data_IF_013226478202
#
_entry.id   IF_013226478202
#
_cell.length_a   1.000
_cell.length_b   1.000
_cell.length_c   1.000
_cell.angle_alpha   90.00
_cell.angle_beta   90.00
_cell.angle_gamma   90.00
#
_symmetry.space_group_name_H-M   'P 1'
#
loop_
_entity.id
_entity.type
_entity.pdbx_description
1 polymer ?
#
# COMPACT_ATOMS: atom_id res chain seq x y z
N UNK A 1 -3.02 2.51 21.52
CA UNK A 1 -2.82 1.35 22.21
C UNK A 1 -3.88 0.60 22.45
N UNK A 2 -4.92 0.92 23.29
CA UNK A 2 -5.85 0.93 23.85
C UNK A 2 -7.57 0.27 22.68
N UNK A 3 -7.32 1.34 21.53
CA UNK A 3 -7.73 1.33 19.80
C UNK A 3 -7.42 -0.05 19.47
N UNK A 4 -6.16 -0.58 18.95
CA UNK A 4 -5.77 -1.59 18.31
C UNK A 4 -5.47 -2.84 19.32
N UNK A 5 -5.76 -2.84 20.01
CA UNK A 5 -5.15 -4.33 21.16
C UNK A 5 -6.29 -5.49 21.00
N UNK A 6 -7.49 -5.02 20.89
CA UNK A 6 -8.77 -5.45 20.45
C UNK A 6 -9.81 -5.08 19.76
N UNK A 7 -11.05 -6.10 19.91
CA UNK A 7 -12.72 -5.30 19.63
C UNK A 7 -12.73 -4.92 20.74
N UNK A 8 -13.78 -3.84 21.04
CA UNK A 8 -13.92 -3.24 21.63
C UNK A 8 -15.10 -3.92 22.64
N UNK A 9 -15.14 -4.85 22.16
CA UNK A 9 -16.48 -6.28 22.74
C UNK A 9 -15.26 -7.01 23.55
N UNK A 10 -14.05 -7.04 23.92
CA UNK A 10 -13.43 -8.22 24.25
C UNK A 10 -12.17 -7.70 25.27
N UNK A 11 -12.06 -8.43 26.24
CA UNK A 11 -11.60 -8.01 27.06
C UNK A 11 -9.83 -8.12 27.01
N UNK A 12 -8.91 -7.21 27.17
CA UNK A 12 -7.56 -7.03 26.35
C UNK A 12 -6.80 -7.24 27.42
N UNK A 13 -5.56 -7.78 27.82
CA UNK A 13 -4.92 -7.72 28.86
C UNK A 13 -3.84 -6.44 27.98
N UNK A 14 -3.38 -5.92 29.08
CA UNK A 14 -2.43 -4.83 29.33
C UNK A 14 -1.19 -5.61 28.96
N UNK A 15 -0.38 -5.00 27.77
CA UNK A 15 1.00 -5.41 27.28
C UNK A 15 2.06 -4.39 27.12
N UNK A 16 3.00 -3.90 28.14
CA UNK A 16 3.77 -2.76 27.57
C UNK A 16 4.78 -2.96 26.76
N UNK A 17 4.86 -4.43 26.03
CA UNK A 17 5.28 -4.27 24.82
C UNK A 17 4.98 -4.25 23.48
N UNK A 18 3.67 -4.41 23.73
CA UNK A 18 2.45 -4.06 22.97
C UNK A 18 2.73 -2.52 22.33
N UNK A 19 2.37 -2.23 23.49
CA UNK A 19 2.76 -0.22 23.73
C UNK A 19 3.48 0.58 22.80
N UNK A 20 5.02 -0.67 22.79
CA UNK A 20 6.04 0.02 21.99
C UNK A 20 5.90 -0.44 20.71
N UNK A 21 4.89 -1.49 20.22
CA UNK A 21 4.18 -1.48 18.83
C UNK A 21 3.92 -0.08 18.14
N UNK A 22 2.58 0.25 19.42
CA UNK A 22 2.19 1.45 18.32
C UNK A 22 3.21 2.78 18.58
N UNK A 23 4.10 2.55 19.43
CA UNK A 23 4.67 3.88 19.22
C UNK A 23 5.55 3.12 17.96
N UNK A 24 6.39 2.83 17.93
CA UNK A 24 6.74 2.48 16.41
C UNK A 24 6.12 2.73 15.07
N UNK A 25 5.25 2.54 15.12
CA UNK A 25 4.06 2.76 14.15
C UNK A 25 3.81 4.15 13.78
N UNK A 26 3.88 5.01 15.14
CA UNK A 26 4.10 6.61 14.80
C UNK A 26 5.39 6.86 14.87
N UNK A 27 6.24 6.09 15.26
CA UNK A 27 8.18 6.53 14.64
C UNK A 27 7.56 6.66 13.00
N UNK A 28 7.08 5.19 12.31
CA UNK A 28 7.47 5.37 11.34
C UNK A 28 6.53 6.26 10.45
N UNK A 29 5.55 7.15 10.40
CA UNK A 29 4.60 7.76 10.12
C UNK A 29 5.46 8.88 10.34
N UNK A 30 5.88 9.28 11.08
CA UNK A 30 6.72 10.73 11.54
C UNK A 30 8.18 10.62 10.41
N UNK A 31 9.05 9.35 9.98
CA UNK A 31 10.39 9.16 9.48
C UNK A 31 9.97 9.50 8.48
N UNK A 32 8.41 8.73 8.00
CA UNK A 32 7.92 8.69 5.94
C UNK A 32 7.78 10.19 6.02
N UNK A 33 6.97 11.23 6.90
CA UNK A 33 6.95 12.47 6.75
C UNK A 33 8.11 13.46 6.51
N UNK A 34 9.42 12.79 7.13
CA UNK A 34 10.39 13.65 6.42
C UNK A 34 11.23 13.20 5.34
N UNK A 35 10.67 12.20 5.15
CA UNK A 35 11.14 11.81 3.27
C UNK A 35 10.16 12.26 2.56
N UNK A 36 9.09 12.58 2.82
CA UNK A 36 7.70 13.45 1.42
C UNK A 36 8.83 14.29 0.81
N UNK A 37 7.68 14.42 -0.39
CA UNK A 37 8.77 15.13 -1.55
C UNK A 37 7.24 16.13 -1.58
N UNK A 38 7.72 17.48 -2.31
CA UNK A 38 6.88 18.80 -1.87
C UNK A 38 5.75 18.63 -3.40
N UNK A 39 5.45 17.87 -3.59
CA UNK A 39 4.00 17.74 -4.30
C UNK A 39 3.01 17.42 -3.74
N UNK A 40 1.76 18.92 -3.81
CA UNK A 40 0.96 18.65 -3.11
C UNK A 40 -0.22 17.49 -3.58
N UNK A 41 -0.09 17.16 -4.98
CA UNK A 41 -1.15 15.96 -5.24
C UNK A 41 -0.60 14.62 -4.50
N UNK A 42 -1.48 13.95 -4.28
CA UNK A 42 -1.17 12.41 -4.11
C UNK A 42 -0.25 11.88 -5.31
N UNK A 43 0.59 10.66 -5.23
CA UNK A 43 1.46 10.12 -6.41
C UNK A 43 0.19 9.22 -7.02
N UNK A 44 0.63 8.99 -8.30
CA UNK A 44 -0.10 7.93 -8.91
C UNK A 44 0.10 6.48 -8.45
N UNK A 45 1.27 6.52 -8.16
CA UNK A 45 1.42 5.10 -7.75
C UNK A 45 0.80 4.63 -6.25
N UNK A 46 0.26 5.76 -5.57
CA UNK A 46 0.15 5.52 -4.28
C UNK A 46 -1.63 5.38 -4.57
N UNK A 47 -2.21 5.63 -5.36
CA UNK A 47 -3.87 6.01 -5.84
C UNK A 47 -4.39 4.77 -4.84
N UNK A 48 -3.89 3.65 -5.43
CA UNK A 48 -5.01 2.34 -5.60
C UNK A 48 -5.06 2.09 -3.92
N UNK A 49 -3.67 2.34 -3.41
CA UNK A 49 -3.46 2.38 -1.56
C UNK A 49 -4.41 3.24 -0.81
N UNK A 50 -3.88 4.10 -1.32
CA UNK A 50 -4.98 5.35 -0.44
C UNK A 50 -6.38 5.46 -0.60
N UNK A 51 -7.00 5.03 -1.57
CA UNK A 51 -8.63 4.87 -1.87
C UNK A 51 -8.86 3.48 -1.06
N UNK A 52 -8.11 2.50 -1.39
CA UNK A 52 -8.53 1.23 -0.51
C UNK A 52 -8.68 1.75 0.90
N UNK A 53 -7.34 2.64 1.58
CA UNK A 53 -7.25 2.64 3.06
C UNK A 53 -8.88 3.45 3.31
N UNK A 54 -8.67 4.77 2.73
CA UNK A 54 -9.80 5.42 3.15
C UNK A 54 -10.73 4.93 3.08
N UNK A 55 -11.46 4.06 2.01
CA UNK A 55 -12.44 3.04 2.22
C UNK A 55 -12.67 2.33 3.11
N UNK A 56 -11.63 1.68 3.58
CA UNK A 56 -11.55 0.70 4.73
C UNK A 56 -11.81 0.81 6.63
N UNK A 57 -10.83 2.40 6.35
CA UNK A 57 -10.72 3.07 7.50
C UNK A 57 -12.30 3.75 7.68
N UNK A 58 -12.71 4.20 7.08
CA UNK A 58 -14.15 4.74 6.97
C UNK A 58 -15.29 3.70 7.68
N UNK A 59 -15.43 2.53 7.02
CA UNK A 59 -16.30 1.43 6.91
C UNK A 59 -16.02 0.74 8.79
N UNK A 60 -14.66 0.87 8.66
CA UNK A 60 -13.82 0.52 9.92
C UNK A 60 -14.49 1.09 11.47
N UNK A 61 -14.21 2.56 11.46
CA UNK A 61 -14.40 3.37 12.37
C UNK A 61 -16.50 3.32 12.38
N UNK A 62 -16.95 3.35 11.15
CA UNK A 62 -18.38 3.47 11.56
C UNK A 62 -19.06 2.40 12.18
N UNK A 63 -18.19 0.98 12.08
CA UNK A 63 -18.71 -0.25 12.80
C UNK A 63 -17.75 -0.47 13.85
N UNK A 64 -17.10 0.60 14.70
CA UNK A 64 -16.11 0.71 15.65
C UNK A 64 -15.23 -0.41 15.78
N UNK A 65 -14.61 -0.83 14.49
CA UNK A 65 -13.74 -1.82 14.12
C UNK A 65 -11.98 -0.75 14.28
N UNK A 66 -11.67 -0.39 15.12
CA UNK A 66 -10.89 0.74 15.53
C UNK A 66 -9.10 0.13 14.82
N UNK A 67 -9.24 -1.71 15.81
CA UNK A 67 -8.22 -2.57 15.61
C UNK A 67 -7.80 -2.52 13.83
N UNK A 68 -8.85 -3.00 13.31
CA UNK A 68 -8.99 -3.17 11.53
C UNK A 68 -8.62 -1.76 10.98
N UNK A 69 -9.13 -0.37 10.99
CA UNK A 69 -9.22 0.41 10.89
C UNK A 69 -6.93 0.64 11.07
N UNK A 70 -6.68 1.11 12.09
CA UNK A 70 -5.21 0.68 12.62
C UNK A 70 -3.96 0.12 11.71
N UNK A 71 -4.52 -1.62 11.51
CA UNK A 71 -3.76 -2.63 10.53
C UNK A 71 -4.02 -2.02 9.23
N UNK A 72 -5.27 -1.61 8.89
CA UNK A 72 -5.05 -0.89 7.10
C UNK A 72 -4.34 0.20 7.04
N UNK A 73 -3.86 1.03 7.71
CA UNK A 73 -3.15 1.96 8.10
C UNK A 73 -1.81 1.95 7.75
N UNK A 74 -1.62 1.07 8.88
CA UNK A 74 -0.15 0.18 8.73
C UNK A 74 0.28 -0.61 7.65
N UNK A 75 -0.52 -0.98 6.68
CA UNK A 75 -0.21 -1.49 5.31
C UNK A 75 -0.09 -0.51 4.59
N UNK A 76 -1.11 0.34 4.99
CA UNK A 76 -0.60 1.87 3.59
C UNK A 76 0.80 2.49 4.10
N UNK A 77 1.28 2.38 5.20
CA UNK A 77 2.69 3.04 5.79
C UNK A 77 3.41 2.06 5.12
N UNK A 78 3.36 1.01 4.62
CA UNK A 78 4.42 -0.15 4.26
C UNK A 78 4.48 0.01 2.91
N UNK A 79 3.52 0.41 2.31
CA UNK A 79 3.38 0.52 1.05
C UNK A 79 4.59 2.13 0.80
N UNK A 80 3.44 2.98 1.08
CA UNK A 80 3.38 4.46 1.00
C UNK A 80 5.33 4.61 1.35
N UNK A 81 6.22 3.67 1.86
CA UNK A 81 7.43 3.87 2.49
C UNK A 81 8.61 3.12 1.03
N UNK A 82 7.77 2.17 0.83
CA UNK A 82 8.10 1.36 -0.69
C UNK A 82 8.47 2.65 -2.04
N UNK A 83 7.14 2.99 -2.41
CA UNK A 83 6.99 3.87 -3.48
C UNK A 83 6.98 4.94 -3.26
N UNK A 84 7.53 5.66 -2.07
CA UNK A 84 7.67 7.23 -1.53
C UNK A 84 6.70 7.60 -1.89
N UNK A 85 6.51 8.92 -0.72
CA UNK A 85 5.47 9.84 -0.38
C UNK A 85 5.80 10.99 -1.07
N UNK A 86 4.80 11.90 -1.64
CA UNK A 86 3.98 12.90 -1.41
C UNK A 86 3.63 14.04 0.07
N UNK A 87 3.13 15.30 -0.62
CA UNK A 87 2.34 15.83 0.12
C UNK A 87 1.02 15.49 0.46
N UNK A 88 0.35 15.21 -0.64
CA UNK A 88 -1.10 14.89 -1.21
C UNK A 88 -1.03 13.36 -0.56
N UNK A 89 0.03 12.75 -0.27
CA UNK A 89 -0.13 11.26 0.07
C UNK A 89 -0.46 11.44 1.88
N UNK A 90 0.52 12.07 2.21
CA UNK A 90 0.67 12.51 3.74
C UNK A 90 -0.31 12.99 4.34
N UNK A 91 -0.96 14.43 3.32
CA UNK A 91 -2.32 14.69 3.89
C UNK A 91 -3.76 13.69 4.64
N UNK A 92 -4.04 12.97 3.21
CA UNK A 92 -4.29 11.74 3.19
C UNK A 92 -4.10 10.86 4.25
N UNK A 93 -2.86 10.16 4.56
CA UNK A 93 -2.60 9.76 5.87
C UNK A 93 -2.98 10.23 7.11
N UNK A 94 -2.61 11.51 6.83
CA UNK A 94 -2.80 12.49 8.83
C UNK A 94 -4.19 12.65 8.65
N UNK A 95 -5.29 12.65 8.12
CA UNK A 95 -6.42 12.84 7.92
C UNK A 95 -7.05 11.48 8.90
N UNK A 96 -6.92 10.54 8.07
CA UNK A 96 -6.94 9.46 8.22
C UNK A 96 -6.39 8.59 9.67
N UNK A 97 -5.08 9.11 10.33
CA UNK A 97 -4.61 9.02 11.55
C UNK A 97 -5.23 10.02 12.58
N UNK A 98 -5.54 11.24 12.36
CA UNK A 98 -5.82 11.82 13.17
C UNK A 98 -6.96 11.64 14.44
N UNK A 99 -7.94 10.36 14.13
CA UNK A 99 -8.86 10.38 15.24
C UNK A 99 -8.43 9.35 16.11
N UNK A 100 -7.04 8.80 15.79
CA UNK A 100 -6.42 7.92 16.42
C UNK A 100 -5.26 8.78 17.28
N UNK A 101 -4.53 9.13 16.80
CA UNK A 101 -3.55 9.80 17.05
C UNK A 101 -3.24 11.40 17.20
N UNK A 102 -4.42 12.27 17.81
CA UNK A 102 -4.63 13.44 16.91
C UNK A 102 -2.92 14.23 17.15
N UNK A 103 -2.04 13.94 18.36
CA UNK A 103 -1.30 15.10 18.77
C UNK A 103 0.23 15.21 17.62
N UNK A 104 0.28 13.68 16.92
CA UNK A 104 1.14 13.29 16.02
C UNK A 104 0.97 14.43 14.48
N UNK A 105 -0.20 13.78 14.16
CA UNK A 105 -1.25 14.63 13.47
C UNK A 105 -1.45 16.22 13.07
N UNK A 106 -1.51 16.56 14.48
CA UNK A 106 -1.76 17.91 14.53
C UNK A 106 -0.54 18.38 14.05
N UNK A 107 0.69 18.44 14.71
CA UNK A 107 2.12 18.76 14.72
C UNK A 107 2.54 18.23 13.23
N UNK A 108 2.11 17.30 12.72
CA UNK A 108 2.45 16.91 11.00
C UNK A 108 1.55 18.24 10.29
N UNK A 109 0.53 17.94 10.65
CA UNK A 109 -0.26 19.19 9.92
C UNK A 109 0.00 20.21 9.86
N UNK A 110 0.50 21.66 10.29
CA UNK A 110 0.96 22.38 10.99
C UNK A 110 2.90 22.22 10.06
N UNK A 111 3.27 21.65 10.60
CA UNK A 111 4.48 21.06 9.73
C UNK A 111 4.74 21.22 7.96
N UNK A 112 3.61 20.70 7.89
CA UNK A 112 3.15 20.52 6.21
C UNK A 112 2.73 22.23 6.08
N UNK A 113 2.17 22.68 6.64
CA UNK A 113 1.67 24.32 6.51
C UNK A 113 0.09 24.18 5.46
N UNK A 114 -0.37 22.29 5.91
CA UNK A 114 -1.84 22.14 5.30
C UNK A 114 -2.91 23.46 5.54
N UNK A 115 -2.60 23.85 7.12
CA UNK A 115 -3.38 24.95 7.80
C UNK A 115 -3.71 26.47 6.77
N UNK A 116 -2.76 26.60 6.34
CA UNK A 116 -2.08 28.05 5.08
C UNK A 116 -3.44 28.11 3.99
N UNK A 117 -4.14 29.22 4.78
CA UNK A 117 -5.48 29.86 3.84
C UNK A 117 -6.86 29.16 4.58
N UNK A 118 -6.69 28.62 5.20
CA UNK A 118 -7.81 27.94 5.85
C UNK A 118 -7.63 28.18 7.49
N UNK A 119 -6.96 28.47 8.22
CA UNK A 119 -6.47 28.25 9.75
C UNK A 119 -7.02 26.79 10.08
N UNK A 120 -7.54 25.88 9.56
CA UNK A 120 -8.40 24.87 9.92
C UNK A 120 -7.01 23.83 10.71
N UNK A 121 -6.89 23.16 11.47
CA UNK A 121 -7.14 22.11 12.40
C UNK A 121 -7.14 20.76 11.46
N UNK A 122 -6.03 19.43 11.76
CA UNK A 122 -6.70 18.49 11.19
C UNK A 122 -8.07 17.82 11.20
N UNK A 123 -8.24 18.04 12.33
CA UNK A 123 -9.52 17.49 12.92
C UNK A 123 -10.27 18.40 12.28
N UNK A 124 -10.48 19.66 12.26
CA UNK A 124 -11.62 20.42 11.54
C UNK A 124 -11.58 20.42 9.56
N UNK A 125 -10.69 19.44 9.22
CA UNK A 125 -10.49 19.50 7.78
C UNK A 125 -11.72 17.98 7.53
N UNK A 126 -12.16 18.36 6.33
CA UNK A 126 -12.84 17.40 5.49
C UNK A 126 -12.52 15.74 5.55
N UNK A 127 -13.26 14.75 6.17
CA UNK A 127 -12.82 13.26 5.41
C UNK A 127 -12.76 12.92 4.12
N UNK A 128 -11.35 12.42 4.14
CA UNK A 128 -11.07 12.07 2.68
C UNK A 128 -12.03 11.40 2.20
N UNK A 129 -12.44 11.46 1.15
CA UNK A 129 -13.53 10.32 -0.10
C UNK A 129 -12.52 9.52 -0.55
N UNK A 130 -13.24 8.39 -1.05
CA UNK A 130 -12.70 7.53 -1.98
C UNK A 130 -13.51 7.24 -3.04
N UNK A 131 -12.69 7.35 -4.61
CA UNK A 131 -13.03 6.57 -5.52
C UNK A 131 -12.92 5.20 -5.68
N UNK A 132 -14.24 4.60 -5.87
CA UNK A 132 -14.56 3.09 -5.96
C UNK A 132 -13.55 2.27 -7.11
N UNK A 133 -13.80 3.29 -8.24
CA UNK A 133 -12.55 2.67 -9.22
C UNK A 133 -11.43 3.16 -9.21
N UNK A 134 -10.50 3.99 -8.09
CA UNK A 134 -8.94 3.83 -8.16
C UNK A 134 -8.85 2.88 -6.94
N UNK A 135 -9.69 2.00 -6.37
CA UNK A 135 -9.25 1.06 -5.32
C UNK A 135 -8.15 -0.20 -5.74
N UNK A 136 -8.55 -0.44 -7.39
CA UNK A 136 -8.04 -1.25 -7.67
C UNK A 136 -6.13 -0.86 -8.50
N UNK A 137 -5.63 -1.54 -7.93
CA UNK A 137 -3.79 -1.20 -8.46
C UNK A 137 -4.24 -1.53 -10.24
N UNK A 138 -3.68 -0.10 -10.85
CA UNK A 138 -3.27 -0.36 -12.19
C UNK A 138 -2.52 -1.40 -12.82
N UNK A 139 -1.89 -1.73 -11.88
CA UNK A 139 -0.68 -2.78 -12.28
C UNK A 139 -0.25 -3.83 -11.01
N UNK A 140 0.15 -4.50 -11.74
CA UNK A 140 0.15 -5.96 -11.27
C UNK A 140 1.60 -6.51 -11.33
N UNK A 141 2.15 -7.24 -10.22
CA UNK A 141 3.62 -7.91 -10.29
C UNK A 141 3.20 -9.22 -10.41
N UNK A 142 3.46 -9.85 -11.77
CA UNK A 142 3.60 -11.05 -12.42
C UNK A 142 4.40 -11.88 -11.95
N UNK A 143 4.46 -12.80 -10.71
CA UNK A 143 5.58 -13.75 -10.93
C UNK A 143 6.01 -14.63 -12.11
N UNK A 144 7.26 -14.32 -12.17
CA UNK A 144 7.50 -14.83 -13.36
C UNK A 144 8.52 -16.18 -13.26
N UNK A 145 8.07 -17.45 -13.44
CA UNK A 145 9.07 -18.34 -13.47
C UNK A 145 9.26 -19.27 -15.01
N UNK A 146 10.32 -20.00 -14.15
CA UNK A 146 10.34 -20.95 -15.73
C UNK A 146 10.96 -22.70 -15.08
N UNK A 147 9.93 -23.93 -15.98
CA UNK A 147 9.76 -25.00 -14.75
C UNK A 147 9.43 -24.77 -13.25
N UNK A 148 8.48 -24.01 -12.85
CA UNK A 148 8.44 -23.70 -11.54
C UNK A 148 9.16 -22.96 -10.57
N UNK A 149 10.31 -22.44 -11.21
CA UNK A 149 11.29 -21.95 -10.59
C UNK A 149 11.28 -20.19 -10.84
N UNK A 150 11.44 -19.76 -9.71
CA UNK A 150 11.39 -18.02 -9.59
C UNK A 150 12.36 -17.44 -10.56
N UNK A 151 12.04 -16.61 -11.49
CA UNK A 151 13.42 -15.91 -12.05
C UNK A 151 12.87 -14.70 -12.60
N UNK A 152 12.09 -13.70 -11.89
CA UNK A 152 11.86 -12.61 -11.59
C UNK A 152 10.37 -12.44 -11.51
N UNK A 153 10.33 -10.32 -12.15
CA UNK A 153 8.86 -10.17 -11.78
C UNK A 153 8.23 -9.29 -12.87
N UNK A 154 7.78 -8.90 -13.77
CA UNK A 154 6.87 -7.61 -14.19
C UNK A 154 6.22 -7.67 -13.63
N UNK A 155 6.15 -6.15 -14.12
CA UNK A 155 5.09 -5.43 -13.82
C UNK A 155 3.86 -4.65 -14.86
N UNK A 156 3.05 -5.63 -14.87
CA UNK A 156 1.91 -5.34 -15.94
C UNK A 156 0.46 -4.77 -15.62
N UNK A 157 -0.25 -3.75 -16.04
CA UNK A 157 -1.74 -3.61 -16.14
C UNK A 157 -1.99 -4.38 -15.55
N UNK A 158 -2.72 -3.98 -14.58
CA UNK A 158 -4.23 -4.97 -13.95
C UNK A 158 -5.00 -5.56 -15.25
N UNK A 159 -5.45 -6.98 -15.33
CA UNK A 159 -6.14 -8.03 -16.56
C UNK A 159 -5.49 -7.72 -17.42
N UNK A 160 -4.08 -7.79 -17.59
CA UNK A 160 -3.23 -7.91 -18.88
C UNK A 160 -3.34 -9.62 -19.43
N UNK A 161 -3.63 -9.55 -20.53
CA UNK A 161 -3.61 -10.64 -21.20
C UNK A 161 -2.23 -11.84 -21.34
N UNK A 162 -2.57 -12.98 -21.15
CA UNK A 162 -1.22 -13.83 -21.02
C UNK A 162 0.08 -13.74 -21.85
N UNK A 163 -0.59 -13.08 -23.33
CA UNK A 163 0.90 -13.05 -24.16
C UNK A 163 1.40 -11.85 -23.75
N UNK A 164 0.60 -10.54 -23.58
CA UNK A 164 1.53 -9.19 -23.05
C UNK A 164 2.53 -10.16 -21.70
N UNK A 165 1.84 -10.62 -21.18
CA UNK A 165 2.60 -11.37 -19.56
C UNK A 165 3.69 -11.85 -20.09
N UNK A 166 3.77 -12.42 -21.23
CA UNK A 166 5.08 -13.62 -21.79
C UNK A 166 5.66 -12.75 -22.10
N UNK A 167 5.34 -11.78 -22.92
CA UNK A 167 6.17 -10.94 -23.94
C UNK A 167 6.86 -10.07 -22.58
N UNK A 168 6.59 -9.61 -22.24
CA UNK A 168 7.19 -8.88 -20.93
C UNK A 168 7.76 -9.78 -20.07
N UNK A 169 7.54 -11.26 -19.70
CA UNK A 169 8.94 -11.84 -18.55
C UNK A 169 10.11 -12.37 -19.81
N UNK A 170 9.53 -12.47 -21.23
CA UNK A 170 10.15 -12.81 -22.12
C UNK A 170 12.01 -11.66 -22.37
N UNK A 171 11.55 -10.37 -21.69
CA UNK A 171 12.17 -9.31 -21.79
C UNK A 171 13.13 -9.41 -20.42
N UNK A 172 12.77 -10.16 -19.27
CA UNK A 172 13.88 -10.19 -17.94
C UNK A 172 15.10 -11.12 -18.05
N UNK A 173 15.87 -10.78 -18.14
CA UNK A 173 17.35 -11.36 -18.05
C UNK A 173 17.87 -12.68 -17.64
N UNK A 174 17.14 -12.88 -16.41
CA UNK A 174 17.16 -13.73 -16.04
C UNK A 174 16.42 -15.12 -16.78
N UNK A 175 15.28 -14.53 -17.29
CA UNK A 175 14.33 -15.75 -17.90
C UNK A 175 14.75 -16.11 -19.29
N UNK A 176 15.56 -14.92 -19.87
CA UNK A 176 16.40 -14.97 -21.18
C UNK A 176 16.94 -16.30 -21.29
N UNK A 177 18.40 -15.63 -20.01
CA UNK A 177 19.26 -17.09 -19.65
C UNK A 177 18.70 -18.59 -19.34
N UNK A 178 17.85 -18.70 -18.96
CA UNK A 178 16.65 -19.64 -18.80
C UNK A 178 16.12 -20.76 -19.60
N UNK A 179 15.57 -19.78 -20.70
CA UNK A 179 14.97 -20.22 -22.36
C UNK A 179 16.20 -20.39 -23.59
N UNK A 180 17.48 -20.05 -23.19
CA UNK A 180 18.51 -20.17 -24.22
C UNK A 180 18.51 -21.44 -24.54
N UNK A 181 18.37 -21.58 -26.27
CA UNK A 181 18.02 -23.54 -26.30
C UNK A 181 17.44 -23.84 -26.17
N UNK A 182 16.02 -23.43 -25.83
CA UNK A 182 15.00 -24.19 -25.76
C UNK A 182 13.66 -23.81 -26.05
N UNK A 183 12.57 -24.67 -26.35
CA UNK A 183 11.00 -24.34 -26.53
C UNK A 183 10.79 -24.24 -25.49
N UNK A 184 9.77 -23.24 -25.27
CA UNK A 184 8.32 -23.27 -24.69
C UNK A 184 7.36 -24.52 -24.97
N UNK A 185 7.32 -24.94 -24.73
CA UNK A 185 6.20 -26.19 -24.70
C UNK A 185 4.81 -26.16 -24.16
N UNK A 186 4.63 -25.14 -23.16
CA UNK A 186 3.47 -25.13 -22.14
C UNK A 186 3.36 -23.43 -21.40
N UNK A 187 2.27 -22.69 -21.41
CA UNK A 187 2.34 -21.41 -20.69
C UNK A 187 1.37 -22.20 -19.59
N UNK A 188 1.92 -21.68 -18.20
CA UNK A 188 0.77 -21.94 -16.95
C UNK A 188 0.65 -20.42 -16.82
N UNK A 189 -0.34 -19.49 -16.91
CA UNK A 189 -0.95 -18.37 -16.52
C UNK A 189 -1.86 -18.29 -15.50
N UNK A 190 -1.66 -17.56 -14.48
CA UNK A 190 -2.69 -17.41 -13.17
C UNK A 190 -2.84 -15.84 -13.37
N UNK A 191 -4.04 -15.60 -13.84
CA UNK A 191 -4.65 -13.96 -13.86
C UNK A 191 -3.96 -13.01 -12.76
N UNK A 192 -3.50 -12.19 -12.97
CA UNK A 192 -2.91 -10.96 -12.33
C UNK A 192 -1.75 -11.43 -10.64
N UNK A 193 -0.99 -12.64 -11.18
CA UNK A 193 -0.30 -13.28 -10.09
C UNK A 193 1.17 -14.16 -10.55
N UNK A 194 0.90 -14.91 -11.75
CA UNK A 194 2.36 -15.07 -12.07
C UNK A 194 2.28 -15.76 -13.91
N UNK A 195 3.35 -15.98 -14.13
CA UNK A 195 3.48 -17.11 -15.35
C UNK A 195 4.66 -17.69 -15.05
N UNK A 196 3.99 -19.28 -15.39
CA UNK A 196 5.03 -20.02 -15.71
C UNK A 196 5.50 -20.86 -16.84
N UNK A 197 6.70 -20.65 -17.41
CA UNK A 197 7.30 -21.02 -18.94
C UNK A 197 7.68 -22.64 -18.29
N UNK A 198 6.84 -23.37 -19.41
CA UNK A 198 7.61 -24.80 -19.17
C UNK A 198 8.47 -25.09 -20.19
N UNK A 199 9.49 -25.30 -20.51
CA UNK A 199 10.93 -25.30 -21.62
C UNK A 199 11.74 -26.76 -21.28
N UNK A 200 11.63 -27.35 -22.68
CA UNK A 200 12.23 -28.03 -23.07
C UNK A 200 13.53 -28.18 -23.78
N UNK A 201 15.04 -29.09 -23.85
CA UNK A 201 15.33 -28.90 -24.66
C UNK A 201 14.79 -29.19 -26.08
N UNK A 202 15.71 -28.17 -27.12
CA UNK A 202 15.45 -28.42 -28.71
C UNK A 202 15.82 -29.97 -29.18
#
# INVERSE_FOLDING_TARGET
YIMFVGDFEQAAIWSTEAVKGSKRFLDRVWNLAESTKDDPNPSPANEAILHRTIKKVTADIDSLKMNTAIAAMMTAVNELTANGVTKGDMKILIQLLNPFAPHITEELWEKFGFAAGTGKMCCQSEWPVYDESKTVASTVDFAVQVNGKLKGTVSMPTDSEEQAVVDAAMTVEKVQKATAGMQVVKTIFVKNRLVNLIVKPQ
#
